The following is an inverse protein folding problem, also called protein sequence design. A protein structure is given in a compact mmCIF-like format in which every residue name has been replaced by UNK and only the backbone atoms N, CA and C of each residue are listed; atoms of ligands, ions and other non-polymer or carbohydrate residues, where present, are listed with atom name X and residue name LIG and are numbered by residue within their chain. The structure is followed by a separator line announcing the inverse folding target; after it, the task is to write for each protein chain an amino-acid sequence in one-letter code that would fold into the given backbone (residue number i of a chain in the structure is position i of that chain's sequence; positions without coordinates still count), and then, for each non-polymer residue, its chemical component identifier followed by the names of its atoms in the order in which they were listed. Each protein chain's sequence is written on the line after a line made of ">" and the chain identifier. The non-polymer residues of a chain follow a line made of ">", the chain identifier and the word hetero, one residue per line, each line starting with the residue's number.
data_IF_039623530019
#
_entry.id   IF_039623530019
#
_cell.length_a   1.000
_cell.length_b   1.000
_cell.length_c   1.000
_cell.angle_alpha   90.00
_cell.angle_beta   90.00
_cell.angle_gamma   90.00
#
_symmetry.space_group_name_H-M   'P 1'
#
loop_
_entity.id
_entity.type
_entity.pdbx_description
1 polymer ?
#
# COMPACT_ATOMS: atom_id res chain seq x y z
N UNK A 1 10.96 -8.30 23.20
CA UNK A 1 10.74 -9.61 23.75
C UNK A 1 11.94 -10.71 23.28
N UNK A 2 12.53 -11.33 23.38
CA UNK A 2 13.04 -12.29 22.70
C UNK A 2 12.02 -13.65 23.15
N UNK A 3 11.85 -14.55 22.05
CA UNK A 3 10.87 -15.39 22.14
C UNK A 3 12.18 -16.59 22.27
N UNK A 4 12.21 -17.25 23.68
CA UNK A 4 12.83 -18.35 23.67
C UNK A 4 12.49 -19.79 22.53
N UNK A 5 12.73 -20.21 21.88
CA UNK A 5 12.66 -21.42 21.14
C UNK A 5 12.94 -22.99 21.20
N UNK A 6 14.47 -23.00 22.42
CA UNK A 6 15.60 -23.86 22.06
C UNK A 6 15.25 -24.87 22.71
N UNK A 7 14.08 -24.81 23.16
CA UNK A 7 13.26 -25.71 24.53
C UNK A 7 12.12 -26.10 24.42
N UNK A 8 11.62 -25.62 22.91
CA UNK A 8 10.44 -26.99 21.98
C UNK A 8 11.23 -28.33 21.21
N UNK A 9 10.19 -28.61 21.33
CA UNK A 9 9.76 -29.75 20.00
C UNK A 9 10.13 -29.54 18.83
N UNK A 10 10.51 -30.93 17.72
CA UNK A 10 9.95 -30.29 16.64
C UNK A 10 8.43 -29.91 16.50
N UNK A 11 7.36 -31.16 17.23
CA UNK A 11 6.13 -30.75 17.17
C UNK A 11 5.44 -29.35 17.56
N UNK A 12 5.85 -29.21 18.58
CA UNK A 12 5.80 -28.05 19.63
C UNK A 12 6.15 -26.83 18.32
N UNK A 13 7.50 -27.30 17.63
CA UNK A 13 7.90 -25.73 16.97
C UNK A 13 7.08 -25.62 15.47
N UNK A 14 6.44 -27.16 15.07
CA UNK A 14 5.65 -26.67 13.77
C UNK A 14 4.71 -26.05 14.22
N UNK A 15 3.37 -26.27 15.50
CA UNK A 15 2.33 -25.71 15.80
C UNK A 15 2.61 -24.08 16.35
N UNK A 16 3.50 -23.84 16.52
CA UNK A 16 3.85 -22.32 17.06
C UNK A 16 4.12 -21.51 15.53
N UNK A 17 5.04 -22.39 14.44
CA UNK A 17 4.96 -21.81 13.31
C UNK A 17 3.31 -21.69 12.25
N UNK A 18 2.48 -22.68 12.24
CA UNK A 18 1.08 -22.50 11.96
C UNK A 18 0.24 -21.10 12.58
N UNK A 19 0.42 -21.07 13.95
CA UNK A 19 0.36 -20.04 14.83
C UNK A 19 0.67 -18.16 14.22
N UNK A 20 1.97 -18.74 14.52
CA UNK A 20 2.60 -17.27 13.95
C UNK A 20 2.05 -16.70 12.27
N UNK A 21 2.37 -17.94 11.37
CA UNK A 21 1.41 -17.82 10.06
C UNK A 21 -0.37 -17.46 10.29
N UNK A 22 -0.83 -17.81 10.96
CA UNK A 22 -2.09 -17.46 11.03
C UNK A 22 -2.18 -16.02 11.91
N UNK A 23 -1.44 -15.91 12.81
CA UNK A 23 -1.30 -14.40 13.28
C UNK A 23 -1.02 -13.25 12.41
N UNK A 24 0.07 -13.45 11.54
CA UNK A 24 0.62 -12.72 10.89
C UNK A 24 -0.58 -12.39 9.40
N UNK A 25 -1.39 -13.12 9.08
CA UNK A 25 -2.10 -13.33 7.79
C UNK A 25 -3.52 -12.52 7.98
N UNK A 26 -3.73 -12.60 9.81
CA UNK A 26 -4.70 -11.67 10.42
C UNK A 26 -4.41 -10.06 10.17
N UNK A 27 -3.23 -10.25 10.69
CA UNK A 27 -2.90 -8.45 10.97
C UNK A 27 -2.47 -8.17 9.54
N UNK A 28 -2.08 -8.83 8.32
CA UNK A 28 -2.48 -8.30 7.22
C UNK A 28 -3.21 -7.64 6.20
N UNK A 29 -4.33 -8.84 6.36
CA UNK A 29 -6.07 -8.65 6.35
C UNK A 29 -6.43 -7.16 7.03
N UNK A 30 -5.96 -6.89 8.20
CA UNK A 30 -6.27 -5.79 8.85
C UNK A 30 -5.50 -4.29 8.46
N UNK A 31 -4.35 -4.32 7.72
CA UNK A 31 -3.47 -3.66 7.60
C UNK A 31 -3.97 -3.55 6.00
N UNK A 32 -4.73 -4.33 4.94
CA UNK A 32 -5.15 -4.41 3.52
C UNK A 32 -6.52 -3.14 4.09
N UNK A 33 -7.59 -3.69 4.89
CA UNK A 33 -8.96 -2.93 5.29
C UNK A 33 -8.27 -1.40 5.40
N UNK A 34 -7.31 -0.78 6.35
CA UNK A 34 -6.69 0.03 6.19
C UNK A 34 -6.42 1.12 5.10
N UNK A 35 -5.26 0.12 4.22
CA UNK A 35 -4.84 0.74 2.74
C UNK A 35 -6.02 0.75 1.95
N UNK A 36 -7.08 0.11 1.66
CA UNK A 36 -7.97 0.30 0.89
C UNK A 36 -9.23 1.19 1.10
N UNK A 37 -9.29 2.42 2.48
CA UNK A 37 -10.22 3.15 2.44
C UNK A 37 -9.21 4.25 2.16
N UNK A 38 -7.96 4.38 2.21
CA UNK A 38 -7.20 5.42 1.24
C UNK A 38 -6.95 5.81 0.14
N UNK A 39 -6.87 4.88 -0.81
CA UNK A 39 -7.30 5.17 -1.72
C UNK A 39 -8.28 4.06 -2.44
N UNK A 40 -9.18 5.03 -3.64
CA UNK A 40 -10.36 4.85 -4.07
C UNK A 40 -9.67 4.48 -6.11
N UNK A 41 -10.30 3.40 -6.97
CA UNK A 41 -10.23 3.59 -8.13
C UNK A 41 -10.50 5.27 -8.71
N UNK A 42 -9.64 5.82 -9.75
CA UNK A 42 -10.13 6.81 -9.69
C UNK A 42 -8.60 7.97 -9.36
N UNK A 43 -8.52 7.67 -8.14
CA UNK A 43 -7.65 8.63 -7.15
C UNK A 43 -6.41 8.64 -8.08
N UNK A 44 -6.39 10.40 -7.90
CA UNK A 44 -5.00 10.99 -7.92
C UNK A 44 -3.68 10.78 -6.88
N UNK A 45 -2.48 9.56 -7.52
CA UNK A 45 -1.47 9.17 -7.03
C UNK A 45 -0.31 9.69 -7.16
N UNK A 46 0.47 10.08 -6.33
CA UNK A 46 2.17 9.78 -6.40
C UNK A 46 2.95 8.69 -6.35
N UNK A 47 3.97 8.32 -6.62
CA UNK A 47 4.56 6.81 -6.25
C UNK A 47 6.42 7.51 -6.45
N UNK A 48 7.53 6.45 -6.40
CA UNK A 48 8.87 6.54 -6.51
C UNK A 48 9.33 4.89 -6.65
N UNK A 49 9.22 4.69 -7.73
CA UNK A 49 9.69 3.48 -8.02
C UNK A 49 11.49 3.11 -8.21
N UNK A 50 11.79 4.52 -8.30
CA UNK A 50 13.50 4.71 -8.72
C UNK A 50 14.21 5.62 -8.31
N UNK A 51 13.44 6.47 -7.27
CA UNK A 51 14.29 7.92 -6.55
C UNK A 51 13.75 8.67 -7.55
N UNK A 52 12.74 8.74 -8.79
CA UNK A 52 12.02 9.64 -9.50
C UNK A 52 10.34 9.20 -9.15
N UNK A 53 9.64 10.24 -8.76
CA UNK A 53 8.53 10.98 -8.75
C UNK A 53 7.55 10.62 -9.65
N UNK A 54 6.79 9.76 -9.90
CA UNK A 54 5.50 10.00 -10.51
C UNK A 54 4.11 10.00 -10.51
N UNK A 55 3.59 10.76 -11.25
CA UNK A 55 1.90 10.92 -11.16
C UNK A 55 0.91 9.85 -11.72
N UNK A 56 -0.31 9.88 -11.14
CA UNK A 56 -1.24 9.05 -12.02
C UNK A 56 -2.24 8.73 -11.41
N UNK A 57 -3.18 8.23 -12.10
CA UNK A 57 -4.32 7.61 -11.48
C UNK A 57 -4.55 6.23 -11.48
N UNK A 58 -5.04 5.82 -10.15
CA UNK A 58 -4.74 4.61 -10.27
C UNK A 58 -6.77 4.11 -10.54
N UNK A 59 -5.56 3.03 -11.44
CA UNK A 59 -6.86 2.15 -12.31
C UNK A 59 -7.44 0.74 -11.89
N UNK A 60 -6.90 0.41 -11.04
CA UNK A 60 -7.14 -1.40 -10.43
C UNK A 60 -6.15 -1.07 -8.85
N UNK A 61 -6.81 -1.95 -7.90
CA UNK A 61 -6.42 -1.77 -6.65
C UNK A 61 -6.60 -3.32 -6.07
N UNK A 62 -5.22 -4.06 -6.21
CA UNK A 62 -5.02 -5.28 -5.40
C UNK A 62 -4.85 -5.39 -4.10
N UNK A 63 -5.23 -5.81 -2.82
CA UNK A 63 -4.49 -5.95 -1.51
C UNK A 63 -3.12 -5.70 -1.22
N UNK A 64 -2.75 -6.85 -2.59
CA UNK A 64 -0.66 -6.29 -2.50
C UNK A 64 -0.18 -5.55 -3.09
N UNK A 65 -1.22 -5.16 -4.68
CA UNK A 65 -0.39 -4.78 -5.73
C UNK A 65 -1.63 -3.81 -6.11
N UNK A 66 -1.02 -2.45 -6.63
CA UNK A 66 -2.17 -1.34 -7.16
C UNK A 66 -1.50 -1.32 -8.81
N UNK A 67 -2.46 -0.81 -9.25
CA UNK A 67 -2.05 -0.40 -11.15
C UNK A 67 -2.34 0.82 -11.34
N UNK A 68 -1.37 1.99 -11.83
CA UNK A 68 -1.00 3.33 -11.63
C UNK A 68 -1.06 3.05 -13.22
N UNK A 69 -1.95 4.16 -13.55
CA UNK A 69 -1.72 4.68 -15.29
C UNK A 69 -1.35 5.98 -15.11
N UNK A 70 0.12 6.39 -15.20
CA UNK A 70 0.79 7.37 -15.51
C UNK A 70 0.56 8.45 -16.15
N UNK A 71 0.85 9.45 -16.24
CA UNK A 71 0.37 10.57 -17.46
C UNK A 71 0.84 10.69 -18.77
N UNK A 72 2.11 10.10 -18.62
CA UNK A 72 3.04 9.56 -19.89
C UNK A 72 1.67 7.94 -20.55
N UNK A 73 1.05 7.78 -20.24
CA UNK A 73 0.30 6.26 -20.48
C UNK A 73 0.82 5.10 -20.21
N UNK A 74 1.78 4.94 -18.67
CA UNK A 74 2.69 3.79 -18.93
C UNK A 74 1.92 3.13 -17.68
N UNK A 75 1.72 1.87 -17.45
CA UNK A 75 0.79 0.91 -16.59
C UNK A 75 2.07 0.51 -15.99
N UNK A 76 1.88 1.17 -14.79
CA UNK A 76 2.78 0.71 -13.08
C UNK A 76 2.13 -0.23 -12.60
N UNK A 77 3.06 -1.76 -11.66
CA UNK A 77 2.56 -2.37 -10.67
C UNK A 77 3.28 -1.90 -9.71
N UNK A 78 2.38 -1.44 -8.40
CA UNK A 78 3.20 -0.53 -7.12
C UNK A 78 2.56 -1.40 -6.10
N UNK A 79 3.12 -1.40 -4.93
CA UNK A 79 2.81 -2.02 -3.78
C UNK A 79 1.87 -0.58 -3.26
N UNK A 80 0.74 -0.88 -2.27
CA UNK A 80 -0.24 0.23 -2.30
C UNK A 80 0.67 1.75 -1.14
N UNK A 81 1.49 0.26 -0.25
CA UNK A 81 2.45 1.40 0.73
C UNK A 81 3.42 2.31 0.10
N UNK A 82 3.92 2.28 -1.01
CA UNK A 82 4.71 3.04 -1.71
C UNK A 82 4.00 4.42 -2.42
N UNK A 83 2.64 4.32 -2.44
CA UNK A 83 1.68 5.30 -3.01
C UNK A 83 1.38 6.63 -1.92
N UNK A 84 1.14 7.82 -2.51
CA UNK A 84 1.33 9.05 -1.71
C UNK A 84 -0.24 9.37 -2.32
N UNK A 85 -1.10 9.89 -1.93
CA UNK A 85 -2.26 10.86 -2.37
C UNK A 85 -1.90 12.00 -2.73
N UNK A 86 -1.82 12.65 -4.17
CA UNK A 86 -1.69 13.71 -4.67
C UNK A 86 -3.14 14.56 -3.53
N UNK A 87 -2.58 14.94 -2.69
CA UNK A 87 -3.98 16.23 -2.40
C UNK A 87 -3.52 17.31 -3.63
N UNK A 88 -4.92 17.66 -4.44
CA UNK A 88 -4.71 19.01 -5.00
C UNK A 88 -5.20 19.73 -4.06
N UNK A 89 -3.67 20.48 -3.52
CA UNK A 89 -4.61 21.96 -2.99
C UNK A 89 -5.21 22.41 -4.03
N UNK A 90 -6.30 22.81 -3.79
CA UNK A 90 -7.14 23.81 -4.48
C UNK A 90 -6.82 25.29 -4.06
N UNK A 91 -5.63 25.99 -4.25
CA UNK A 91 -5.29 27.07 -4.06
C UNK A 91 -5.76 27.75 -5.52
N UNK A 92 -7.59 28.03 -5.01
CA UNK A 92 -8.21 28.61 -6.47
C UNK A 92 -6.96 30.51 -6.01
N UNK A 93 -6.06 30.43 -6.48
CA UNK A 93 -5.85 32.00 -6.91
C UNK A 93 -6.56 32.60 -7.64
N UNK A 94 -7.69 33.21 -7.15
CA UNK A 94 -8.71 34.33 -7.29
C UNK A 94 -7.92 35.13 -8.50
N UNK A 95 -7.67 34.95 -9.18
CA UNK A 95 -7.48 35.86 -10.58
C UNK A 95 -8.62 37.09 -11.22
N UNK A 96 -8.57 37.95 -10.28
CA UNK A 96 -9.65 39.07 -10.56
C UNK A 96 -9.48 39.49 -11.96
N UNK A 97 -10.33 39.65 -12.95
CA UNK A 97 -10.47 40.36 -14.09
C UNK A 97 -10.46 42.27 -13.48
N UNK A 98 -9.46 42.51 -14.28
CA UNK A 98 -9.75 43.98 -14.25
C UNK A 98 -8.71 44.29 -16.20
#
# INVERSE_FOLDING_TARGET
>A
MPINIDQLSIEALVALNHRVIARIKLLEQRSTMNSMVKFNVGSRVSFDPDGRIRTGTLIKFNPKTVVVLTDDGQRWKVPPQFLRHLVENQNTANVTPM
#
